data_IF_071867486415
#
_entry.id   IF_071867486415
#
_cell.length_a   1.000
_cell.length_b   1.000
_cell.length_c   1.000
_cell.angle_alpha   90.00
_cell.angle_beta   90.00
_cell.angle_gamma   90.00
#
_symmetry.space_group_name_H-M   'P 1'
#
loop_
_entity.id
_entity.type
_entity.pdbx_description
1 polymer ?
#
# COMPACT_ATOMS: atom_id res chain seq x y z
N UNK A 1 7.06 5.19 -13.08
CA UNK A 1 7.26 3.73 -12.72
C UNK A 1 7.38 3.75 -11.08
N UNK A 2 6.69 3.30 -10.37
CA UNK A 2 7.28 2.74 -9.00
C UNK A 2 7.52 0.73 -8.54
N UNK A 3 7.37 0.09 -7.81
CA UNK A 3 7.47 -1.21 -7.64
C UNK A 3 6.43 -1.55 -6.47
N UNK A 4 5.45 -2.28 -6.46
CA UNK A 4 5.02 -2.64 -5.47
C UNK A 4 5.05 -4.39 -5.68
N UNK A 5 5.36 -4.94 -4.21
CA UNK A 5 5.92 -6.08 -4.11
C UNK A 5 6.42 -6.95 -5.26
N UNK A 6 7.70 -5.90 -5.98
CA UNK A 6 8.48 -6.16 -6.78
C UNK A 6 7.76 -6.15 -8.17
N UNK A 7 6.74 -5.86 -8.29
CA UNK A 7 5.95 -5.61 -10.04
C UNK A 7 5.47 -4.20 -10.30
N UNK A 8 6.03 -3.85 -11.23
CA UNK A 8 6.45 -2.61 -11.88
C UNK A 8 4.32 -2.32 -12.04
N UNK A 9 4.28 -0.54 -11.23
CA UNK A 9 3.16 0.16 -11.22
C UNK A 9 3.32 1.23 -12.05
N UNK A 10 2.76 1.72 -13.31
CA UNK A 10 2.46 3.01 -13.55
C UNK A 10 2.25 4.36 -12.50
N UNK A 11 3.37 5.11 -12.32
CA UNK A 11 3.05 6.44 -11.76
C UNK A 11 3.50 8.00 -12.84
N UNK A 12 2.17 8.84 -12.66
CA UNK A 12 2.60 9.80 -12.78
C UNK A 12 2.79 11.01 -11.92
N UNK A 13 3.33 10.18 -10.82
CA UNK A 13 3.93 11.60 -9.76
C UNK A 13 2.48 12.30 -9.24
N UNK A 14 1.48 11.92 -9.46
CA UNK A 14 0.29 13.26 -9.23
C UNK A 14 -0.78 11.93 -8.40
N UNK A 15 -0.66 10.50 -8.10
CA UNK A 15 -1.17 10.36 -7.66
C UNK A 15 -0.94 9.68 -6.56
N UNK A 16 -1.95 8.79 -5.15
CA UNK A 16 -1.21 8.48 -4.37
C UNK A 16 -1.11 6.85 -4.18
N UNK A 17 -0.14 6.31 -3.42
CA UNK A 17 -0.16 4.90 -3.87
C UNK A 17 -1.23 4.24 -3.68
N UNK A 18 -2.40 4.09 -3.04
CA UNK A 18 -3.73 4.00 -3.47
C UNK A 18 -4.14 4.14 -4.28
N UNK A 19 -4.23 5.15 -4.44
CA UNK A 19 -5.16 5.46 -6.37
C UNK A 19 -4.34 4.81 -7.59
N UNK A 20 -2.94 4.52 -7.35
CA UNK A 20 -2.32 4.23 -8.49
C UNK A 20 -2.17 2.42 -8.44
N UNK A 21 -2.37 2.08 -7.59
CA UNK A 21 -2.85 0.60 -7.16
C UNK A 21 -4.37 0.37 -7.54
N UNK A 22 -5.32 0.54 -7.59
CA UNK A 22 -6.47 0.48 -7.51
C UNK A 22 -6.36 0.63 -9.42
N UNK A 23 -5.90 1.75 -9.53
CA UNK A 23 -5.73 1.98 -11.40
C UNK A 23 -5.60 1.02 -11.89
N UNK A 24 -4.44 -0.29 -11.26
CA UNK A 24 -4.06 -1.72 -11.66
C UNK A 24 -4.96 -2.37 -11.06
N UNK A 25 -5.84 -2.57 -10.72
CA UNK A 25 -6.55 -3.28 -10.12
C UNK A 25 -6.27 -4.11 -8.86
N UNK A 26 -5.13 -3.45 -8.35
CA UNK A 26 -4.88 -4.49 -6.89
C UNK A 26 -5.65 -3.47 -5.54
N UNK A 27 -7.12 -4.01 -4.74
CA UNK A 27 -7.83 -3.87 -4.26
C UNK A 27 -7.20 -4.15 -2.84
N UNK A 28 -6.49 -4.93 -2.51
CA UNK A 28 -5.71 -5.34 -1.31
C UNK A 28 -4.53 -5.72 -1.33
N UNK A 29 -3.74 -5.10 -0.31
CA UNK A 29 -2.26 -5.46 -0.14
C UNK A 29 -1.89 -5.81 1.20
N UNK A 30 -2.82 -5.95 1.80
CA UNK A 30 -2.76 -6.80 3.51
C UNK A 30 -3.94 -6.96 3.97
N UNK A 31 -3.41 -7.91 4.94
CA UNK A 31 -4.51 -8.60 5.69
C UNK A 31 -4.89 -8.17 7.32
N UNK A 32 -6.26 -7.92 7.86
CA UNK A 32 -6.43 -8.17 9.20
C UNK A 32 -6.17 -8.95 10.78
N UNK A 33 -5.22 -8.37 11.45
CA UNK A 33 -4.88 -9.00 11.97
C UNK A 33 -5.37 -10.13 12.70
N UNK A 34 -6.68 -10.38 13.20
CA UNK A 34 -7.22 -10.86 13.77
C UNK A 34 -7.92 -12.24 13.03
N UNK A 35 -8.73 -11.47 11.76
CA UNK A 35 -9.72 -12.62 10.95
C UNK A 35 -8.73 -12.81 9.43
N UNK A 36 -7.96 -12.40 9.23
CA UNK A 36 -7.75 -12.88 7.98
C UNK A 36 -7.94 -11.51 6.62
N UNK A 37 -9.11 -10.84 6.93
CA UNK A 37 -10.03 -10.44 5.97
C UNK A 37 -8.73 -9.57 4.96
N UNK A 38 -9.06 -9.62 3.94
CA UNK A 38 -8.33 -8.64 2.77
C UNK A 38 -8.70 -7.19 3.19
N UNK A 39 -7.90 -6.00 3.50
CA UNK A 39 -7.40 -5.02 3.33
C UNK A 39 -6.66 -4.39 2.31
N UNK A 40 -7.31 -2.74 2.01
CA UNK A 40 -7.23 -1.89 1.19
C UNK A 40 -7.12 -0.53 1.32
N UNK A 41 -7.58 0.00 0.37
CA UNK A 41 -7.92 1.84 0.86
C UNK A 41 -9.61 1.19 0.72
N UNK A 42 -10.25 2.05 1.86
CA UNK A 42 -11.33 1.89 2.22
C UNK A 42 -11.56 3.30 2.42
N UNK A 43 -11.52 4.25 3.21
CA UNK A 43 -11.67 5.86 3.73
C UNK A 43 -10.99 7.00 2.87
N UNK A 44 -9.95 6.04 1.78
CA UNK A 44 -9.13 7.16 1.49
C UNK A 44 -8.49 8.58 1.77
N UNK A 45 -8.69 8.55 3.03
CA UNK A 45 -8.52 10.22 3.78
C UNK A 45 -7.52 9.93 5.09
N UNK A 46 -7.28 8.22 5.24
CA UNK A 46 -6.19 7.99 6.37
C UNK A 46 -6.62 8.06 7.59
N UNK A 47 -7.94 7.96 8.09
CA UNK A 47 -8.48 7.61 9.57
C UNK A 47 -8.80 6.06 9.68
N UNK A 48 -8.94 5.48 8.45
CA UNK A 48 -8.96 3.91 8.64
C UNK A 48 -7.81 2.88 9.34
N UNK A 49 -6.92 3.48 8.99
CA UNK A 49 -5.46 2.57 8.97
C UNK A 49 -5.91 1.35 8.23
N UNK A 50 -6.83 1.21 7.24
CA UNK A 50 -6.40 -0.02 6.19
C UNK A 50 -5.89 -0.36 4.86
N UNK A 51 -4.95 0.50 4.66
CA UNK A 51 -4.30 0.82 3.44
C UNK A 51 -2.65 0.82 4.14
N UNK A 52 -2.58 0.19 4.94
CA UNK A 52 -0.67 0.36 5.36
C UNK A 52 -0.43 -0.55 4.48
N UNK A 53 0.96 0.33 3.90
CA UNK A 53 2.36 -0.91 3.43
C UNK A 53 3.73 0.20 3.92
N UNK A 54 4.86 -0.65 2.92
CA UNK A 54 5.87 -0.10 3.48
C UNK A 54 6.45 0.78 2.13
N UNK A 55 7.13 1.70 2.67
CA UNK A 55 7.69 2.64 1.36
C UNK A 55 9.02 2.94 1.73
N UNK A 56 9.60 2.06 0.86
CA UNK A 56 11.20 2.76 0.78
C UNK A 56 12.28 2.36 2.30
N UNK A 57 11.31 1.18 2.84
CA UNK A 57 11.69 0.43 4.04
C UNK A 57 11.25 0.86 5.34
N UNK A 58 10.19 2.01 5.00
CA UNK A 58 9.45 3.08 6.20
C UNK A 58 8.07 2.23 5.89
N UNK A 59 7.41 1.28 7.22
CA UNK A 59 6.67 0.42 7.55
C UNK A 59 5.59 1.64 7.94
N UNK A 60 4.24 1.26 7.84
CA UNK A 60 2.98 1.55 8.46
C UNK A 60 2.39 2.87 7.84
N UNK A 61 3.07 3.12 6.85
CA UNK A 61 2.89 4.31 5.81
C UNK A 61 1.17 4.02 5.28
N UNK A 62 0.11 4.82 5.21
CA UNK A 62 -0.87 4.93 4.97
C UNK A 62 -0.76 5.26 3.29
N UNK A 63 -1.34 4.56 2.51
CA UNK A 63 -0.89 4.48 1.01
C UNK A 63 -2.07 5.02 0.22
N UNK A 64 -2.94 5.84 1.39
CA UNK A 64 -4.07 7.00 0.39
C UNK A 64 -3.48 7.94 0.38
N UNK A 65 -2.54 8.60 1.90
CA UNK A 65 -1.74 9.19 1.75
C UNK A 65 -0.11 10.05 1.27
N UNK A 66 0.64 9.05 0.77
CA UNK A 66 1.41 9.06 0.24
C UNK A 66 1.18 9.02 -1.41
N UNK A 67 1.84 9.93 -1.84
CA UNK A 67 2.29 10.20 -3.13
C UNK A 67 2.95 9.34 -3.67
N UNK A 68 2.83 8.94 -4.93
CA UNK A 68 3.59 7.71 -5.47
C UNK A 68 4.57 8.16 -6.24
N UNK A 69 5.58 8.12 -6.20
CA UNK A 69 6.86 8.69 -6.94
C UNK A 69 7.62 7.66 -7.63
N UNK A 70 8.07 7.91 -8.88
CA UNK A 70 8.94 7.24 -9.93
C UNK A 70 10.21 6.78 -8.85
N UNK A 71 10.36 5.48 -9.31
CA UNK A 71 11.55 4.94 -7.93
C UNK A 71 11.31 4.61 -7.02
N UNK A 72 10.00 4.93 -6.37
CA UNK A 72 9.37 4.23 -5.15
C UNK A 72 9.43 2.61 -4.88
N UNK A 73 9.66 1.82 -4.21
CA UNK A 73 10.23 0.87 -3.54
C UNK A 73 8.54 0.33 -2.40
N UNK A 74 7.54 -0.29 -2.58
CA UNK A 74 6.30 -0.09 -1.79
C UNK A 74 6.36 -2.16 -1.33
N UNK A 75 6.06 -2.26 -0.33
CA UNK A 75 5.43 -3.46 -0.47
C UNK A 75 4.29 -3.81 0.49
N UNK A 76 3.26 -4.54 0.34
CA UNK A 76 2.55 -5.65 1.44
C UNK A 76 2.76 -5.74 2.53
N UNK A 77 2.16 -5.28 3.37
CA UNK A 77 2.29 -5.98 5.12
C UNK A 77 1.75 -7.16 5.33
N UNK A 78 1.64 -8.45 4.40
CA UNK A 78 0.80 -9.52 4.70
C UNK A 78 1.80 -10.66 4.99
N UNK A 79 3.21 -9.88 5.26
CA UNK A 79 4.65 -10.83 5.75
C UNK A 79 4.30 -10.20 7.38
N UNK A 80 3.54 -11.66 8.24
CA UNK A 80 3.65 -11.00 9.50
C UNK A 80 4.89 -10.53 9.68
N UNK A 81 4.78 -9.74 10.62
CA UNK A 81 5.47 -9.01 11.96
C UNK A 81 5.24 -10.34 13.16
N UNK A 82 6.22 -11.82 12.88
CA UNK A 82 6.64 -12.07 13.34
C UNK A 82 7.34 -11.20 15.34
N UNK A 83 6.17 -11.07 15.95
CA UNK A 83 6.72 -10.99 17.24
C UNK A 83 7.19 -11.86 17.77
N UNK A 84 8.49 -11.61 18.19
CA UNK A 84 9.03 -12.22 19.80
C UNK A 84 8.16 -11.59 20.82
#
# INVERSE_FOLDING_TARGET
MFTFDGRPVPSDGERSIAAALLAVGINSWRRSRVEGRPRGVFCGIGVCFDCLVRVNGVSAQRACLVVARPGDVVDSQDEGEERE
#
